data_IF_298604870232
#
_entry.id   IF_298604870232
#
_cell.length_a   1.000
_cell.length_b   1.000
_cell.length_c   1.000
_cell.angle_alpha   90.00
_cell.angle_beta   90.00
_cell.angle_gamma   90.00
#
_symmetry.space_group_name_H-M   'P 1'
#
loop_
_entity.id
_entity.type
_entity.pdbx_description
1 polymer ?
#
# COMPACT_ATOMS: atom_id res chain seq x y z
N UNK A 1 -14.75 -8.59 18.47
CA UNK A 1 -13.12 -8.88 17.77
C UNK A 1 -13.32 -8.41 16.53
N UNK A 2 -12.28 -7.14 16.84
CA UNK A 2 -12.03 -6.85 15.20
C UNK A 2 -10.87 -7.27 14.55
N UNK A 3 -10.90 -7.45 13.19
CA UNK A 3 -10.16 -8.31 11.86
C UNK A 3 -9.35 -7.25 11.46
N UNK A 4 -8.74 -7.69 11.14
CA UNK A 4 -7.46 -6.76 10.46
C UNK A 4 -6.62 -7.60 9.49
N UNK A 5 -6.15 -7.07 7.74
CA UNK A 5 -5.64 -7.73 7.42
C UNK A 5 -3.97 -7.79 7.30
N UNK A 6 -3.09 -8.97 7.47
CA UNK A 6 -1.59 -8.85 7.42
C UNK A 6 -1.16 -9.30 6.08
N UNK A 7 -0.58 -8.01 5.51
CA UNK A 7 0.17 -8.42 3.98
C UNK A 7 1.65 -9.02 4.79
N UNK A 8 2.02 -9.94 4.39
CA UNK A 8 3.20 -10.53 4.79
C UNK A 8 4.38 -9.95 3.57
N UNK A 9 5.46 -9.59 4.07
CA UNK A 9 6.52 -9.23 3.63
C UNK A 9 7.52 -10.01 3.56
N UNK A 10 7.65 -10.30 2.55
CA UNK A 10 9.19 -11.65 2.00
C UNK A 10 9.99 -10.77 1.11
N UNK A 11 10.90 -10.57 2.05
CA UNK A 11 12.60 -9.87 1.16
C UNK A 11 12.80 -10.86 0.27
N UNK A 12 13.74 -10.70 -0.47
CA UNK A 12 14.38 -11.44 -1.73
C UNK A 12 16.10 -11.48 -1.34
N UNK A 13 16.21 -12.70 -1.11
CA UNK A 13 17.23 -13.46 -0.59
C UNK A 13 18.77 -12.38 -1.14
N UNK A 14 19.49 -11.85 0.11
CA UNK A 14 20.61 -11.16 0.05
C UNK A 14 20.58 -9.91 0.33
N UNK A 15 19.45 -9.25 0.09
CA UNK A 15 18.39 -8.03 0.56
C UNK A 15 18.84 -7.40 2.42
N UNK A 16 19.46 -6.80 2.95
CA UNK A 16 19.81 -7.00 3.97
C UNK A 16 18.96 -4.96 4.91
N UNK A 17 18.13 -4.73 3.81
CA UNK A 17 17.32 -3.60 4.55
C UNK A 17 16.47 -3.80 5.24
N UNK A 18 16.34 -2.93 6.15
CA UNK A 18 15.54 -3.44 7.49
C UNK A 18 13.93 -2.95 6.88
N UNK A 19 13.13 -3.94 6.52
CA UNK A 19 11.87 -4.04 5.89
C UNK A 19 10.79 -3.85 7.19
N UNK A 20 9.89 -3.31 7.02
CA UNK A 20 8.62 -4.10 7.57
C UNK A 20 8.46 -5.91 7.65
N UNK A 21 8.38 -6.80 8.75
CA UNK A 21 7.69 -7.90 8.48
C UNK A 21 6.42 -8.09 7.68
N UNK A 22 5.23 -7.16 7.53
CA UNK A 22 4.21 -6.82 6.70
C UNK A 22 3.34 -5.64 7.21
N UNK A 23 2.87 -5.25 6.52
CA UNK A 23 1.46 -3.86 6.52
C UNK A 23 0.39 -4.72 6.76
N UNK A 24 0.11 -4.06 8.30
CA UNK A 24 -1.83 -3.84 8.70
C UNK A 24 -2.30 -3.12 7.58
N UNK A 25 -3.27 -3.46 7.91
CA UNK A 25 -4.26 -2.88 6.30
C UNK A 25 -6.17 -2.87 7.59
N UNK A 26 -6.84 -2.13 7.38
CA UNK A 26 -8.02 -2.45 7.70
C UNK A 26 -8.85 -3.14 6.88
N UNK A 27 -9.74 -4.10 7.43
CA UNK A 27 -10.56 -5.61 7.08
C UNK A 27 -11.60 -4.40 6.44
N UNK A 28 -12.01 -5.97 5.32
CA UNK A 28 -13.13 -5.50 4.24
C UNK A 28 -14.00 -5.56 4.69
N UNK A 29 -15.16 -5.11 5.14
CA UNK A 29 -16.58 -5.24 5.96
C UNK A 29 -17.48 -6.05 4.61
N UNK A 30 -16.84 -6.36 3.19
CA UNK A 30 -17.55 -6.87 1.91
C UNK A 30 -17.18 -8.74 2.10
N UNK A 31 -18.17 -9.05 2.35
CA UNK A 31 -18.43 -10.73 1.98
C UNK A 31 -17.76 -11.21 1.46
N UNK A 32 -16.35 -12.21 1.58
CA UNK A 32 -15.75 -12.98 0.43
C UNK A 32 -16.22 -13.61 -0.87
N UNK A 33 -17.49 -13.68 -0.64
CA UNK A 33 -18.65 -14.56 -1.37
C UNK A 33 -18.98 -13.85 -2.49
N UNK A 34 -18.85 -12.63 -3.15
CA UNK A 34 -18.67 -11.65 -3.89
C UNK A 34 -17.49 -10.87 -5.07
N UNK A 35 -16.41 -11.35 -4.13
CA UNK A 35 -15.15 -10.86 -4.72
C UNK A 35 -14.03 -11.50 -4.60
N UNK A 36 -13.12 -11.81 -5.30
CA UNK A 36 -11.41 -12.19 -4.69
C UNK A 36 -11.19 -11.88 -3.54
N UNK A 37 -10.45 -12.00 -2.69
CA UNK A 37 -9.59 -11.37 -1.40
C UNK A 37 -8.93 -10.36 -1.83
N UNK A 38 -7.74 -10.07 -2.84
CA UNK A 38 -7.05 -9.25 -3.33
C UNK A 38 -7.84 -7.98 -4.12
N UNK A 39 -8.95 -8.36 -4.54
CA UNK A 39 -9.62 -7.31 -4.86
C UNK A 39 -10.71 -6.48 -3.96
N UNK A 40 -11.35 -6.85 -2.77
CA UNK A 40 -12.19 -6.62 -2.06
C UNK A 40 -11.16 -5.14 -1.46
N UNK A 41 -9.63 -6.11 -1.09
CA UNK A 41 -8.89 -5.18 0.09
C UNK A 41 -8.13 -3.85 -0.59
N UNK A 42 -8.67 -3.89 -2.29
CA UNK A 42 -8.41 -2.46 -2.68
C UNK A 42 -9.53 -1.50 -2.83
N UNK A 43 -10.36 -1.77 -2.64
CA UNK A 43 -11.58 -0.93 -1.95
C UNK A 43 -11.56 -0.28 -1.26
N UNK A 44 -11.59 1.49 -0.95
CA UNK A 44 -11.72 1.66 0.66
C UNK A 44 -12.38 1.33 1.52
N UNK A 45 -11.63 1.28 2.58
CA UNK A 45 -12.67 0.71 3.95
C UNK A 45 -13.31 1.50 4.21
N UNK A 46 -14.46 1.41 5.17
CA UNK A 46 -15.18 2.11 5.66
C UNK A 46 -14.45 3.00 6.94
N UNK A 47 -13.40 2.65 7.53
CA UNK A 47 -12.97 3.35 8.19
C UNK A 47 -11.80 3.61 8.14
N UNK A 48 -11.22 5.32 8.65
CA UNK A 48 -10.17 6.19 8.35
C UNK A 48 -9.06 5.51 8.68
N UNK A 49 -7.67 6.20 8.64
CA UNK A 49 -6.74 5.93 8.87
C UNK A 49 -5.95 6.28 10.01
N UNK A 50 -6.97 7.23 10.65
CA UNK A 50 -6.79 7.48 11.81
C UNK A 50 -7.50 6.19 12.88
N UNK A 51 -8.61 6.09 12.30
CA UNK A 51 -9.38 4.76 13.01
C UNK A 51 -8.51 3.61 13.04
N UNK A 52 -7.66 3.16 12.30
CA UNK A 52 -7.24 1.72 11.85
C UNK A 52 -5.92 2.10 12.76
N UNK A 53 -5.43 3.27 13.46
CA UNK A 53 -4.30 3.47 13.92
C UNK A 53 -5.17 3.40 14.95
N UNK A 54 -5.99 4.30 15.76
CA UNK A 54 -6.59 4.31 16.89
C UNK A 54 -7.09 2.73 17.43
N UNK A 55 -7.74 1.54 16.40
CA UNK A 55 -7.73 0.51 16.86
C UNK A 55 -6.60 -0.51 16.83
N UNK A 56 -5.70 -0.41 16.34
CA UNK A 56 -4.39 -0.98 16.75
C UNK A 56 -4.08 -1.07 18.19
N UNK A 57 -4.28 0.28 19.15
CA UNK A 57 -3.92 0.22 20.36
C UNK A 57 -2.18 0.26 20.69
N UNK A 58 -2.32 -1.36 21.84
CA UNK A 58 -0.87 -1.01 21.63
C UNK A 58 -0.14 -2.13 20.56
N UNK A 59 -0.69 -2.61 20.12
CA UNK A 59 0.03 -3.96 19.05
C UNK A 59 0.72 -3.06 18.53
N UNK A 60 1.96 -3.97 18.54
CA UNK A 60 3.66 -2.63 17.34
C UNK A 60 3.38 -3.27 15.98
N UNK A 61 2.00 -3.25 14.82
CA UNK A 61 2.60 -3.33 13.88
C UNK A 61 4.19 -3.07 13.21
N UNK A 62 4.48 -4.38 12.38
CA UNK A 62 6.10 -3.71 11.96
C UNK A 62 5.92 -2.79 10.99
N UNK A 63 4.76 -2.70 9.61
CA UNK A 63 4.39 -1.48 9.17
C UNK A 63 2.91 -1.42 8.89
N UNK A 64 2.23 -0.21 8.65
CA UNK A 64 0.76 0.35 8.30
C UNK A 64 0.60 0.51 7.29
N UNK A 65 -0.25 -0.08 6.46
CA UNK A 65 -1.06 0.36 4.87
C UNK A 65 -2.07 0.98 5.07
N UNK A 66 -2.41 2.17 4.82
CA UNK A 66 -3.25 3.13 5.06
C UNK A 66 -3.98 4.28 3.82
N UNK A 67 -5.36 3.85 3.78
CA UNK A 67 -5.85 5.52 2.86
C UNK A 67 -5.63 6.21 3.59
N UNK A 68 -4.95 7.32 2.35
CA UNK A 68 -4.37 8.29 2.93
C UNK A 68 -5.09 9.46 2.66
N UNK A 69 -6.25 9.11 1.23
CA UNK A 69 -7.13 10.13 0.44
C UNK A 69 -8.22 10.53 1.71
N UNK A 70 -8.18 10.44 2.91
CA UNK A 70 -9.65 10.59 3.59
C UNK A 70 -9.30 12.35 4.07
N UNK A 71 -10.48 13.02 3.50
CA UNK A 71 -11.09 14.61 3.77
C UNK A 71 -10.56 14.64 5.60
N UNK A 72 -10.80 13.92 6.32
CA UNK A 72 -11.03 13.82 7.39
C UNK A 72 -9.55 13.87 8.10
N UNK A 73 -8.58 13.17 7.51
CA UNK A 73 -6.68 13.16 7.63
C UNK A 73 -6.46 13.93 8.37
N UNK A 74 -5.54 14.08 9.52
CA UNK A 74 -4.42 15.02 10.14
C UNK A 74 -2.97 14.34 9.98
N UNK A 75 -2.40 15.05 9.17
CA UNK A 75 -1.39 13.66 8.81
C UNK A 75 -0.57 13.96 9.94
N UNK A 76 -0.39 14.96 11.13
CA UNK A 76 0.50 14.82 12.28
C UNK A 76 -0.35 14.06 13.36
N UNK A 77 -1.19 14.34 13.22
CA UNK A 77 -2.02 12.90 14.28
C UNK A 77 -1.98 12.05 14.14
N UNK A 78 -1.88 11.34 12.67
CA UNK A 78 -1.52 10.07 12.01
C UNK A 78 -0.46 9.59 12.31
N UNK A 79 0.56 10.62 12.10
CA UNK A 79 2.12 10.58 12.50
C UNK A 79 2.31 10.24 13.84
N UNK A 80 1.52 10.70 14.56
CA UNK A 80 2.03 10.33 16.48
C UNK A 80 1.27 9.40 16.78
N UNK A 81 0.21 9.02 16.14
CA UNK A 81 -0.38 7.71 16.34
C UNK A 81 0.09 5.88 15.82
N UNK A 82 0.70 5.93 13.98
CA UNK A 82 1.60 5.30 13.48
C UNK A 82 2.94 5.41 14.40
N UNK A 83 3.88 6.30 14.70
CA UNK A 83 4.93 6.18 16.05
C UNK A 83 4.80 5.40 17.13
N UNK A 84 3.64 5.61 17.31
CA UNK A 84 4.13 4.59 18.93
C UNK A 84 3.89 3.11 18.51
N UNK A 85 3.80 2.21 17.58
CA UNK A 85 3.62 0.80 17.59
C UNK A 85 4.28 0.67 16.31
N UNK A 86 4.38 1.48 14.97
CA UNK A 86 5.33 1.30 13.91
C UNK A 86 5.89 1.94 13.41
N UNK A 87 7.38 2.44 12.57
CA UNK A 87 7.92 2.54 12.28
C UNK A 87 7.64 3.35 10.75
N UNK A 88 6.94 2.49 10.13
CA UNK A 88 6.27 2.05 8.97
C UNK A 88 5.18 2.37 8.43
N UNK A 89 4.90 3.31 7.21
CA UNK A 89 3.72 3.79 6.72
C UNK A 89 3.81 3.51 4.95
N UNK A 90 2.42 3.06 4.87
CA UNK A 90 2.31 2.80 3.46
C UNK A 90 0.76 3.29 3.11
N UNK A 91 0.96 3.92 1.74
CA UNK A 91 -0.31 4.41 0.92
C UNK A 91 -1.03 3.22 0.32
N UNK A 92 -1.43 2.54 1.41
CA UNK A 92 -2.25 1.26 0.33
C UNK A 92 -3.45 0.84 1.57
N UNK A 93 -4.57 0.20 0.65
CA UNK A 93 -5.13 0.74 -0.94
C UNK A 93 -4.92 2.08 -1.22
N UNK A 94 -4.55 2.71 -2.33
CA UNK A 94 -4.47 3.99 -2.85
C UNK A 94 -5.24 4.37 -3.83
N UNK A 95 -5.84 5.35 -3.94
CA UNK A 95 -6.52 6.17 -5.18
C UNK A 95 -5.79 5.94 -6.36
N UNK A 96 -4.23 5.47 -6.71
CA UNK A 96 -3.61 5.43 -7.90
C UNK A 96 -3.92 4.44 -8.05
N UNK A 97 -4.60 3.28 -7.84
CA UNK A 97 -5.14 1.98 -8.46
C UNK A 97 -6.15 2.46 -9.05
N UNK A 98 -7.18 2.66 -9.48
CA UNK A 98 -8.00 2.82 -9.70
C UNK A 98 -8.23 3.60 -11.07
N UNK A 99 -8.42 3.51 -12.04
CA UNK A 99 -8.84 4.34 -13.66
C UNK A 99 -9.20 5.53 -13.39
N UNK A 100 -8.79 5.84 -14.64
CA UNK A 100 -8.65 6.98 -15.11
C UNK A 100 -9.92 7.97 -14.46
N UNK A 101 -10.72 8.04 -15.06
CA UNK A 101 -12.70 8.33 -14.44
C UNK A 101 -12.77 8.98 -13.42
N UNK A 102 -12.82 7.67 -12.26
CA UNK A 102 -13.10 7.57 -10.79
C UNK A 102 -11.67 8.56 -10.59
N UNK A 103 -10.37 8.38 -10.58
CA UNK A 103 -9.33 9.63 -10.22
C UNK A 103 -9.85 10.51 -10.63
N UNK A 104 -10.11 11.17 -11.73
CA UNK A 104 -10.37 12.58 -11.86
C UNK A 104 -11.99 12.88 -11.01
N UNK A 105 -13.16 12.42 -10.63
CA UNK A 105 -13.82 12.37 -9.73
C UNK A 105 -13.38 12.73 -8.48
N UNK A 106 -12.32 12.06 -8.09
CA UNK A 106 -11.52 12.19 -6.99
C UNK A 106 -10.71 13.98 -6.68
N UNK A 107 -10.57 13.73 -7.66
CA UNK A 107 -9.53 15.24 -8.20
C UNK A 107 -10.18 16.19 -7.46
N UNK A 108 -11.62 16.09 -8.03
CA UNK A 108 -12.27 17.55 -8.42
C UNK A 108 -12.48 17.51 -6.71
N UNK A 109 -12.64 17.14 -5.57
CA UNK A 109 -12.72 16.81 -4.42
C UNK A 109 -11.04 16.88 -3.77
N UNK A 110 -10.19 17.06 -4.29
CA UNK A 110 -8.99 16.99 -3.48
C UNK A 110 -8.63 15.13 -2.95
N UNK A 111 -9.56 14.59 -3.33
CA UNK A 111 -9.04 13.12 -2.71
C UNK A 111 -8.20 12.48 -3.59
N UNK A 112 -7.03 13.06 -4.15
CA UNK A 112 -6.37 12.08 -5.49
C UNK A 112 -5.30 11.23 -4.87
N UNK A 113 -4.52 11.02 -5.85
CA UNK A 113 -3.14 10.35 -5.20
C UNK A 113 -2.17 11.10 -4.92
N UNK A 114 -2.35 12.68 -5.52
CA UNK A 114 -1.30 13.90 -5.16
C UNK A 114 -1.48 14.06 -4.04
N UNK A 115 -2.73 14.10 -3.23
CA UNK A 115 -2.65 13.90 -1.40
C UNK A 115 -2.11 13.05 -0.86
N UNK A 116 -2.40 11.93 -1.39
CA UNK A 116 -2.03 10.52 -0.62
C UNK A 116 -0.84 10.94 -0.70
N UNK A 117 0.49 11.50 -1.89
CA UNK A 117 1.97 11.46 -1.65
C UNK A 117 2.27 12.46 -1.03
N UNK A 118 1.58 13.48 -0.96
CA UNK A 118 1.89 14.73 0.24
C UNK A 118 1.95 14.59 1.65
N UNK A 119 0.97 13.55 1.72
CA UNK A 119 0.30 13.39 3.26
C UNK A 119 1.70 12.09 3.46
N UNK A 120 1.77 11.47 1.99
CA UNK A 120 3.22 10.56 2.88
C UNK A 120 4.96 11.00 2.92
N UNK A 121 4.50 12.30 2.21
CA UNK A 121 5.87 12.90 2.36
C UNK A 121 6.04 13.72 3.92
N UNK A 122 5.12 14.28 4.03
CA UNK A 122 4.79 14.48 5.53
C UNK A 122 4.94 13.57 6.66
N UNK A 123 4.53 12.63 6.84
CA UNK A 123 4.31 11.65 7.42
C UNK A 123 6.24 11.12 7.13
N UNK A 124 6.94 11.05 6.52
CA UNK A 124 8.30 10.97 5.91
C UNK A 124 8.89 11.96 7.01
N UNK A 125 8.56 13.27 6.85
CA UNK A 125 9.10 14.76 7.74
C UNK A 125 9.24 14.50 9.26
N UNK A 126 7.61 13.90 9.24
CA UNK A 126 7.95 13.37 10.75
C UNK A 126 8.35 12.23 11.20
N UNK A 127 9.83 11.40 10.34
CA UNK A 127 10.75 10.81 11.12
C UNK A 127 10.37 8.95 10.65
N UNK A 128 8.76 8.94 9.81
CA UNK A 128 8.53 7.28 9.38
C UNK A 128 9.42 7.11 8.29
N UNK A 129 9.60 5.49 7.77
CA UNK A 129 9.49 4.93 7.04
C UNK A 129 8.54 5.10 5.91
N UNK A 130 8.53 5.13 4.92
CA UNK A 130 7.45 5.49 4.05
C UNK A 130 7.85 4.29 2.55
N UNK A 131 6.59 3.61 2.11
CA UNK A 131 6.47 3.05 0.82
C UNK A 131 5.11 3.45 0.19
N UNK A 132 5.63 4.06 -1.21
CA UNK A 132 4.98 4.80 -1.69
C UNK A 132 4.25 3.59 -2.61
N UNK A 133 2.47 3.45 -2.67
CA UNK A 133 2.41 2.56 -3.87
C UNK A 133 2.25 3.30 -4.82
N UNK A 134 2.68 2.20 -6.41
CA UNK A 134 2.25 2.91 -7.46
C UNK A 134 1.65 1.79 -8.46
N UNK A 135 1.18 2.05 -9.41
CA UNK A 135 -0.01 1.53 -10.31
C UNK A 135 0.63 1.30 -11.76
N UNK A 136 0.83 2.77 -12.06
CA UNK A 136 0.87 2.99 -13.57
C UNK A 136 2.59 3.86 -13.79
N UNK A 137 3.20 3.53 -14.67
CA UNK A 137 4.06 4.38 -14.95
C UNK A 137 4.66 5.51 -14.75
N UNK A 138 2.86 6.58 -15.04
CA UNK A 138 2.93 8.10 -15.21
C UNK A 138 2.84 8.25 -13.91
N UNK A 139 2.75 7.81 -12.72
CA UNK A 139 2.68 7.86 -11.22
C UNK A 139 4.43 7.68 -10.28
N UNK A 140 4.98 7.46 -11.19
CA UNK A 140 6.73 6.97 -10.70
C UNK A 140 7.36 8.31 -10.33
N UNK A 141 6.93 9.05 -11.22
CA UNK A 141 7.98 10.53 -10.97
C UNK A 141 7.21 11.45 -9.69
N UNK A 142 6.07 10.79 -9.37
CA UNK A 142 5.19 12.28 -8.71
C UNK A 142 5.86 11.65 -6.89
N UNK A 143 5.72 9.84 -6.92
CA UNK A 143 5.52 9.36 -5.83
C UNK A 143 7.21 9.22 -5.53
N UNK A 144 8.75 9.23 -6.38
CA UNK A 144 9.66 9.35 -6.19
C UNK A 144 10.54 10.66 -5.59
N UNK A 145 9.45 12.07 -5.89
CA UNK A 145 9.24 13.01 -4.93
C UNK A 145 9.03 13.43 -3.59
N UNK A 146 8.43 12.40 -3.17
CA UNK A 146 8.12 11.83 -1.72
C UNK A 146 9.22 11.14 -0.86
N UNK A 147 10.72 10.75 -1.63
CA UNK A 147 11.70 10.09 -1.46
C UNK A 147 11.12 8.86 -0.55
N UNK A 148 10.40 7.74 -1.06
CA UNK A 148 10.02 6.79 -0.31
C UNK A 148 11.52 5.79 -0.06
N UNK A 149 11.44 5.15 1.22
CA UNK A 149 12.24 4.12 0.79
C UNK A 149 12.16 3.21 0.45
N UNK A 150 10.88 2.89 -0.23
CA UNK A 150 10.77 2.11 -1.33
C UNK A 150 9.47 2.06 -2.20
N UNK A 151 9.37 1.45 -3.68
CA UNK A 151 7.75 1.58 -3.96
C UNK A 151 7.33 0.72 -4.18
N UNK A 152 6.15 0.36 -3.31
CA UNK A 152 4.89 -0.88 -3.79
C UNK A 152 4.56 -1.20 -4.66
N UNK A 153 4.63 -2.01 -6.01
CA UNK A 153 3.87 -1.78 -7.31
C UNK A 153 3.03 -2.75 -7.15
N UNK A 154 1.66 -2.05 -7.30
CA UNK A 154 0.16 -3.03 -7.57
C UNK A 154 -0.41 -2.45 -8.65
N UNK A 155 -0.95 -3.72 -9.80
CA UNK A 155 -1.83 -3.38 -10.68
C UNK A 155 -3.08 -2.50 -10.27
N UNK A 156 -3.27 -1.63 -11.17
CA UNK A 156 -4.83 -1.03 -11.27
C UNK A 156 -5.81 -2.07 -10.55
N UNK A 157 -6.44 -1.27 -10.08
CA UNK A 157 -8.00 -2.59 -9.82
C UNK A 157 -8.72 -2.81 -11.13
N UNK A 158 -9.20 -2.86 -12.25
CA UNK A 158 -9.46 -2.93 -13.04
C UNK A 158 -9.15 -4.13 -13.69
N UNK A 159 -7.33 -4.28 -13.52
CA UNK A 159 -7.11 -6.13 -13.89
C UNK A 159 -7.33 -6.85 -13.23
N UNK A 160 -8.41 -6.87 -12.10
CA UNK A 160 -8.27 -7.56 -11.33
C UNK A 160 -10.16 -7.93 -11.02
N UNK A 161 -10.52 -7.70 -12.16
CA UNK A 161 -12.46 -7.86 -12.59
C UNK A 161 -12.57 -9.69 -12.88
N UNK A 162 -11.66 -10.32 -13.37
CA UNK A 162 -11.66 -11.53 -13.32
C UNK A 162 -10.89 -12.18 -12.91
N UNK A 163 -10.67 -12.08 -11.71
CA UNK A 163 -9.75 -12.51 -10.56
C UNK A 163 -8.27 -12.03 -10.29
N UNK A 164 -7.09 -12.84 -9.98
CA UNK A 164 -5.79 -12.09 -9.63
C UNK A 164 -5.06 -12.25 -11.36
N UNK A 165 -4.03 -10.85 -11.54
CA UNK A 165 -3.92 -10.24 -12.88
C UNK A 165 -2.59 -11.81 -12.67
N UNK A 166 -2.09 -12.08 -13.92
CA UNK A 166 -1.09 -12.78 -14.17
C UNK A 166 -0.10 -12.19 -14.14
N UNK A 167 0.97 -13.25 -13.59
CA UNK A 167 2.74 -13.40 -12.87
C UNK A 167 3.21 -12.27 -14.26
N UNK A 168 3.18 -12.67 -15.25
CA UNK A 168 3.84 -11.90 -16.61
C UNK A 168 3.22 -10.53 -16.53
N UNK A 169 1.77 -9.97 -16.53
CA UNK A 169 1.43 -9.11 -16.53
C UNK A 169 1.87 -7.94 -15.05
N UNK A 170 2.11 -8.61 -14.11
CA UNK A 170 2.76 -7.63 -12.74
C UNK A 170 4.23 -7.82 -13.03
N UNK A 171 4.92 -8.81 -13.77
CA UNK A 171 6.06 -8.70 -14.07
C UNK A 171 6.48 -7.31 -14.95
N UNK A 172 5.74 -7.39 -16.32
CA UNK A 172 6.02 -6.41 -17.39
C UNK A 172 6.05 -5.27 -16.35
N UNK A 173 4.81 -4.75 -15.17
CA UNK A 173 4.53 -3.45 -14.79
C UNK A 173 5.88 -3.03 -13.77
N UNK A 174 6.16 -3.92 -13.45
CA UNK A 174 7.19 -3.99 -12.25
C UNK A 174 8.76 -3.62 -12.96
N UNK A 175 9.08 -4.34 -14.49
CA UNK A 175 9.97 -3.84 -15.00
C UNK A 175 9.87 -2.81 -15.91
N UNK A 176 8.66 -2.12 -15.91
CA UNK A 176 8.57 -0.80 -16.40
C UNK A 176 8.73 0.49 -15.53
N UNK A 177 8.01 0.01 -14.07
CA UNK A 177 8.31 1.35 -13.07
C UNK A 177 10.04 0.96 -12.89
N UNK A 178 10.59 0.04 -13.10
CA UNK A 178 11.87 -0.11 -12.61
C UNK A 178 12.87 0.60 -13.10
N UNK A 179 12.73 0.49 -14.26
CA UNK A 179 13.34 1.71 -15.30
C UNK A 179 13.29 2.97 -14.95
N UNK A 180 12.06 3.33 -14.46
CA UNK A 180 12.02 4.94 -14.19
C UNK A 180 12.33 5.14 -12.34
N UNK A 181 12.58 3.85 -11.83
CA UNK A 181 12.62 4.02 -9.94
C UNK A 181 13.84 3.73 -9.90
N UNK A 182 15.36 4.42 -10.45
CA UNK A 182 16.52 3.46 -10.62
C UNK A 182 16.90 4.16 -9.13
N UNK A 183 17.65 3.20 -8.51
CA UNK A 183 18.15 2.91 -7.14
C UNK A 183 16.74 2.80 -6.04
N UNK A 184 15.73 2.74 -6.38
CA UNK A 184 14.88 2.38 -5.24
C UNK A 184 14.42 1.13 -5.46
N UNK A 185 14.11 0.42 -3.93
CA UNK A 185 14.14 -0.61 -4.03
C UNK A 185 12.49 -1.33 -4.45
N UNK A 186 12.12 -2.33 -5.31
CA UNK A 186 10.53 -2.61 -6.02
C UNK A 186 9.99 -3.86 -4.72
N UNK A 187 9.11 -3.80 -4.19
CA UNK A 187 7.75 -4.93 -3.56
C UNK A 187 6.86 -4.95 -4.84
N UNK A 188 6.82 -6.08 -4.91
CA UNK A 188 5.35 -6.59 -6.12
C UNK A 188 4.91 -7.49 -5.11
N UNK A 189 3.41 -7.60 -5.95
CA UNK A 189 2.73 -9.09 -5.12
C UNK A 189 2.89 -10.06 -6.05
N UNK A 190 2.88 -10.96 -5.15
CA UNK A 190 3.37 -12.45 -5.33
C UNK A 190 2.73 -13.32 -4.56
N UNK A 191 2.37 -14.47 -5.12
CA UNK A 191 1.68 -15.54 -4.10
C UNK A 191 2.62 -16.40 -3.80
N UNK A 192 2.31 -17.15 -2.40
CA UNK A 192 3.46 -18.12 -1.64
C UNK A 192 4.63 -18.68 -2.82
N UNK A 193 3.99 -19.08 -3.72
CA UNK A 193 4.95 -20.08 -4.49
C UNK A 193 6.17 -19.33 -6.32
N UNK A 194 5.47 -18.27 -6.22
CA UNK A 194 6.09 -17.38 -7.10
C UNK A 194 7.54 -16.81 -6.88
N UNK A 195 8.51 -16.37 -7.63
CA UNK A 195 9.46 -15.85 -7.43
C UNK A 195 9.25 -14.57 -7.37
N UNK A 196 10.52 -13.89 -6.43
CA UNK A 196 10.88 -12.43 -6.43
C UNK A 196 10.89 -12.04 -8.03
N UNK A 197 11.75 -12.27 -9.14
CA UNK A 197 12.11 -11.66 -10.22
C UNK A 197 12.37 -10.59 -10.19
N UNK A 198 13.75 -9.87 -9.42
CA UNK A 198 14.15 -8.74 -9.56
C UNK A 198 13.87 -7.56 -8.38
N UNK A 199 12.98 -8.17 -7.70
CA UNK A 199 12.28 -7.40 -6.79
C UNK A 199 12.89 -7.33 -5.50
N UNK A 200 12.93 -6.51 -4.81
CA UNK A 200 13.49 -6.19 -3.36
C UNK A 200 12.70 -7.00 -2.13
N UNK A 201 11.56 -7.42 -2.38
CA UNK A 201 11.01 -7.94 -1.58
C UNK A 201 9.35 -8.08 -1.99
N UNK A 202 8.62 -9.32 -2.06
CA UNK A 202 7.31 -9.95 -2.29
C UNK A 202 6.23 -9.43 -1.00
N UNK A 203 5.34 -8.54 -1.26
CA UNK A 203 4.05 -8.66 -0.44
C UNK A 203 3.24 -9.96 -0.88
N UNK A 204 2.89 -10.87 0.19
CA UNK A 204 1.89 -11.89 -0.39
C UNK A 204 0.74 -11.73 0.09
N UNK A 205 -0.21 -12.51 -0.37
CA UNK A 205 -1.62 -12.28 0.08
C UNK A 205 -1.60 -12.03 1.41
N UNK A 206 -2.99 -11.65 1.93
CA UNK A 206 -3.03 -11.43 3.38
C UNK A 206 -3.64 -12.57 3.82
N UNK A 207 -3.74 -12.27 5.25
CA UNK A 207 -4.23 -13.17 6.34
C UNK A 207 -5.23 -12.48 7.08
N UNK A 208 -6.17 -12.96 7.44
CA UNK A 208 -6.94 -12.14 8.33
C UNK A 208 -6.64 -12.98 10.08
N UNK A 209 -6.31 -11.53 10.48
CA UNK A 209 -5.70 -11.64 11.95
C UNK A 209 -7.42 -10.78 12.87
N UNK A 210 -7.60 -11.41 13.97
CA UNK A 210 -8.69 -11.05 14.86
C UNK A 210 -8.15 -11.04 15.97
N UNK A 211 -8.58 -9.74 17.17
CA UNK A 211 -8.45 -9.43 18.03
C UNK A 211 -9.54 -9.14 18.85
#
# INVERSE_FOLDING_TARGET
>A
MRSFSKWSIRRAAGNAQDWPDGLITARVGLSATNLPPIVALLLPNADGAQDLAAELGDVRPSGMGVFLADPNLVPARLSRQIARGSDWACNFPSVGQHEQEFRRYLAEVDLDHARELRVLSELRAAGLSTIATVSAERDVAVALSTRPAAILVVPPVPEFRDGAVSLDRRIALERAIAAQAEGVPLIGLRASDEAEHGLAASLLPPVEISR
#
